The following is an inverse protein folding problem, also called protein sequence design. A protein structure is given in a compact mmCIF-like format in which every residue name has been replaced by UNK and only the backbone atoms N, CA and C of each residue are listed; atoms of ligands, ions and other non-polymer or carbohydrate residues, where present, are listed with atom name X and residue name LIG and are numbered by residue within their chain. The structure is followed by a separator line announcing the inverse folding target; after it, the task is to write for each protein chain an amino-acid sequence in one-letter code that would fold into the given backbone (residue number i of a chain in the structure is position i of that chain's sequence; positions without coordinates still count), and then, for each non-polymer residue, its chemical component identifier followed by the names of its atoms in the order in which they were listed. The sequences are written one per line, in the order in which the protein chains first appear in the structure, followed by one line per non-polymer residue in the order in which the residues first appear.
data_IF_796203431706
#
_entry.id   IF_796203431706
#
_cell.length_a   1.000
_cell.length_b   1.000
_cell.length_c   1.000
_cell.angle_alpha   90.00
_cell.angle_beta   90.00
_cell.angle_gamma   90.00
#
_symmetry.space_group_name_H-M   'P 1'
#
loop_
_entity.id
_entity.type
_entity.pdbx_description
1 polymer ?
#
# COMPACT_ATOMS: atom_id res chain seq x y z
N UNK A 1 6.10 -10.09 2.19
CA UNK A 1 4.96 -10.23 0.84
C UNK A 1 3.62 -10.43 1.61
N UNK A 2 3.00 -9.58 1.00
CA UNK A 2 1.19 -9.75 1.27
C UNK A 2 0.67 -9.88 -0.37
N UNK A 3 0.00 -10.72 -0.48
CA UNK A 3 -1.09 -11.03 -2.06
C UNK A 3 -2.35 -10.09 -1.58
N UNK A 4 -2.52 -9.43 -2.44
CA UNK A 4 -3.82 -8.56 -2.34
C UNK A 4 -5.16 -9.25 -3.11
N UNK A 5 -5.77 -10.03 -3.43
CA UNK A 5 -6.68 -10.53 -4.61
C UNK A 5 -8.02 -9.71 -4.32
N UNK A 6 -8.83 -8.95 -5.37
CA UNK A 6 -10.03 -9.08 -5.98
C UNK A 6 -10.69 -9.66 -6.24
N UNK A 7 -11.22 -10.48 -5.81
CA UNK A 7 -12.18 -11.96 -6.49
C UNK A 7 -13.76 -11.11 -7.65
N UNK A 8 -13.77 -9.91 -6.76
CA UNK A 8 -14.83 -9.14 -7.65
C UNK A 8 -14.31 -8.65 -9.15
N UNK A 9 -13.13 -8.06 -9.03
CA UNK A 9 -12.47 -7.92 -10.36
C UNK A 9 -11.34 -8.46 -10.66
N UNK A 10 -11.37 -9.73 -10.77
CA UNK A 10 -10.45 -10.62 -10.84
C UNK A 10 -9.11 -10.19 -10.98
N UNK A 11 -8.43 -8.87 -10.04
CA UNK A 11 -7.01 -8.86 -9.61
C UNK A 11 -6.44 -9.13 -8.75
N UNK A 12 -5.18 -8.96 -8.82
CA UNK A 12 -4.59 -9.67 -7.91
C UNK A 12 -2.92 -8.85 -8.12
N UNK A 13 -2.65 -8.26 -7.17
CA UNK A 13 -1.31 -7.40 -6.59
C UNK A 13 -0.49 -8.17 -5.59
N UNK A 14 0.88 -8.55 -5.84
CA UNK A 14 1.67 -8.97 -4.73
C UNK A 14 2.44 -7.02 -3.92
N UNK A 15 2.61 -7.42 -2.22
CA UNK A 15 2.41 -6.04 -1.86
C UNK A 15 3.53 -6.20 -1.46
N UNK A 16 5.02 -6.11 -1.64
CA UNK A 16 6.35 -6.00 -1.05
C UNK A 16 6.18 -4.84 -0.35
N UNK A 17 6.05 -5.15 1.63
CA UNK A 17 6.31 -3.76 2.21
C UNK A 17 7.91 -4.32 2.76
N UNK A 18 8.69 -3.29 2.46
CA UNK A 18 10.54 -3.88 2.75
C UNK A 18 10.91 -3.03 4.11
N UNK A 19 10.30 -1.92 4.71
CA UNK A 19 10.69 -0.98 5.39
C UNK A 19 9.47 -0.30 6.25
N UNK A 20 9.30 0.01 8.11
CA UNK A 20 8.86 0.25 8.45
C UNK A 20 9.51 1.10 9.73
N UNK A 21 9.55 2.38 9.51
CA UNK A 21 9.92 3.19 10.42
C UNK A 21 8.97 3.80 11.21
N UNK A 22 9.24 4.17 12.57
CA UNK A 22 8.29 4.75 13.72
C UNK A 22 9.02 6.56 13.41
N UNK A 23 8.13 7.48 12.87
CA UNK A 23 8.16 8.93 13.23
C UNK A 23 7.50 9.88 14.27
N UNK A 24 8.15 10.28 15.21
CA UNK A 24 7.27 11.19 16.28
C UNK A 24 7.24 12.63 15.88
N UNK A 25 6.27 12.55 15.06
CA UNK A 25 5.93 14.34 15.00
C UNK A 25 4.69 14.73 15.34
N UNK A 26 4.40 15.90 16.35
CA UNK A 26 3.88 16.75 17.08
C UNK A 26 2.92 15.62 18.32
N UNK A 27 3.99 15.49 19.03
CA UNK A 27 3.48 14.13 19.77
C UNK A 27 2.97 13.04 19.77
N UNK A 28 2.52 12.97 18.18
CA UNK A 28 2.06 11.46 17.89
C UNK A 28 3.09 10.48 17.30
N UNK A 29 2.87 9.09 17.22
CA UNK A 29 3.49 8.15 16.67
C UNK A 29 2.87 7.70 15.26
N UNK A 30 3.48 8.24 14.18
CA UNK A 30 3.02 8.12 13.11
C UNK A 30 4.35 6.88 12.34
N UNK A 31 3.63 5.67 11.12
CA UNK A 31 4.55 4.48 10.95
C UNK A 31 4.43 4.67 9.90
N UNK A 32 6.03 4.89 8.88
CA UNK A 32 5.63 5.14 7.63
C UNK A 32 6.18 3.45 7.07
N UNK A 33 6.09 3.43 5.87
CA UNK A 33 6.02 1.97 5.57
C UNK A 33 6.47 2.62 3.73
N UNK A 34 7.55 1.56 3.17
CA UNK A 34 7.83 1.48 1.86
C UNK A 34 7.77 -0.04 1.27
N UNK A 35 7.30 0.10 0.39
CA UNK A 35 6.96 -0.74 -0.26
C UNK A 35 7.25 -0.99 -2.01
N UNK A 36 6.77 -2.29 -2.53
CA UNK A 36 6.79 -2.27 -4.24
C UNK A 36 5.18 -2.74 -4.31
N UNK A 37 4.30 -2.79 -5.17
CA UNK A 37 3.32 -3.06 -5.37
C UNK A 37 3.50 -3.72 -6.83
N UNK A 38 3.00 -4.87 -7.37
CA UNK A 38 3.07 -5.03 -8.72
C UNK A 38 1.69 -6.55 -9.25
N UNK A 39 1.86 -6.70 -10.33
CA UNK A 39 0.28 -7.94 -10.84
C UNK A 39 1.19 -8.62 -11.42
N UNK A 40 3.24 -8.76 -11.19
CA UNK A 40 4.12 -10.17 -12.35
C UNK A 40 4.38 -9.03 -13.61
N UNK A 41 3.71 -8.36 -14.11
CA UNK A 41 3.88 -7.64 -15.51
C UNK A 41 4.49 -6.26 -14.88
N UNK A 42 4.30 -5.08 -14.40
CA UNK A 42 4.26 -4.17 -13.81
C UNK A 42 4.68 -3.64 -12.12
N UNK A 43 4.95 -3.03 -12.09
CA UNK A 43 5.85 -2.31 -10.59
C UNK A 43 5.60 -1.04 -10.28
N UNK A 44 5.24 -0.45 -9.15
CA UNK A 44 5.35 0.27 -8.50
C UNK A 44 5.43 0.76 -7.51
N UNK A 45 6.53 1.78 -6.80
CA UNK A 45 6.44 1.91 -5.87
C UNK A 45 5.30 2.62 -4.94
N UNK A 46 5.63 2.10 -3.66
CA UNK A 46 4.40 2.34 -2.64
C UNK A 46 4.71 2.80 -1.10
N UNK A 47 4.20 4.12 -1.05
CA UNK A 47 4.84 4.82 0.37
C UNK A 47 3.01 4.94 1.21
N UNK A 48 2.83 4.07 2.22
CA UNK A 48 1.75 3.92 3.26
C UNK A 48 2.67 4.92 4.52
N UNK A 49 1.37 5.77 5.07
CA UNK A 49 1.40 6.85 6.48
C UNK A 49 0.52 6.15 7.09
N UNK A 50 0.57 5.69 7.70
CA UNK A 50 -0.02 5.13 9.14
C UNK A 50 -0.13 5.92 10.44
N UNK A 51 -1.10 6.68 11.21
CA UNK A 51 -0.94 7.25 12.36
C UNK A 51 -2.39 7.46 13.34
N UNK A 52 -2.60 8.38 13.72
CA UNK A 52 -4.33 8.82 14.19
C UNK A 52 -5.11 9.18 13.68
N UNK A 53 -4.88 9.86 12.21
CA UNK A 53 -5.67 10.27 11.30
C UNK A 53 -6.28 9.56 10.07
N UNK A 54 -5.46 7.88 10.30
CA UNK A 54 -5.97 7.49 9.43
C UNK A 54 -5.15 6.33 8.59
N UNK A 55 -5.29 6.26 7.37
CA UNK A 55 -3.99 5.62 6.49
C UNK A 55 -3.71 7.06 5.14
N UNK A 56 -2.51 6.83 4.73
CA UNK A 56 -2.67 7.50 3.72
C UNK A 56 -1.48 6.61 2.64
N UNK A 57 -1.81 6.29 1.55
CA UNK A 57 -1.27 5.31 0.48
C UNK A 57 -0.75 6.35 -0.52
N UNK A 58 0.27 6.53 -1.07
CA UNK A 58 0.44 7.21 -2.28
C UNK A 58 1.87 6.30 -3.38
N UNK A 59 1.05 6.13 -4.52
CA UNK A 59 2.05 5.40 -5.17
C UNK A 59 2.45 5.43 -6.32
N UNK A 60 3.94 5.56 -6.45
CA UNK A 60 4.73 6.32 -7.82
C UNK A 60 4.30 5.88 -8.98
N UNK A 61 4.65 6.77 -10.03
CA UNK A 61 4.55 6.28 -11.11
C UNK A 61 4.76 5.06 -12.15
N UNK A 62 3.64 4.59 -12.70
CA UNK A 62 3.98 3.61 -13.16
C UNK A 62 3.09 2.69 -14.37
N UNK A 63 2.91 1.94 -15.21
CA UNK A 63 1.75 1.49 -15.94
C UNK A 63 0.94 0.07 -14.91
N UNK A 64 1.39 0.03 -13.36
CA UNK A 64 0.11 -1.04 -12.96
C UNK A 64 -1.59 -0.19 -12.97
N UNK A 65 -1.34 0.55 -13.08
CA UNK A 65 -3.02 1.23 -12.76
C UNK A 65 -3.62 0.79 -14.20
N UNK A 66 -2.71 0.72 -15.51
CA UNK A 66 -3.90 0.25 -16.95
C UNK A 66 -4.27 -0.99 -16.83
N UNK A 67 -4.10 -1.87 -15.49
CA UNK A 67 -4.38 -3.36 -15.43
C UNK A 67 -5.24 -3.47 -14.53
N UNK A 68 -5.08 -2.36 -13.01
CA UNK A 68 -5.90 -2.47 -11.91
C UNK A 68 -6.63 -1.38 -11.21
N UNK A 69 -7.51 -1.10 -10.82
CA UNK A 69 -8.34 0.01 -10.50
C UNK A 69 -7.64 0.61 -9.13
N UNK A 70 -6.75 1.41 -9.13
CA UNK A 70 -5.95 2.66 -8.37
C UNK A 70 -6.97 2.69 -7.17
N UNK A 71 -7.90 3.43 -7.05
CA UNK A 71 -8.97 3.24 -5.73
C UNK A 71 -9.23 1.94 -4.97
N UNK A 72 -9.44 0.57 -5.86
CA UNK A 72 -9.71 -0.37 -5.10
C UNK A 72 -8.28 -0.86 -4.22
N UNK A 73 -6.95 -0.78 -4.97
CA UNK A 73 -5.98 -1.04 -5.05
C UNK A 73 -5.40 -0.21 -3.28
N UNK A 74 -5.55 0.67 -3.38
CA UNK A 74 -5.18 1.61 -2.37
C UNK A 74 -6.27 1.58 -1.41
N UNK A 75 -7.26 0.94 -1.28
CA UNK A 75 -8.62 1.13 -0.10
C UNK A 75 -7.60 -0.69 0.42
N UNK A 76 -7.81 -1.41 -0.17
CA UNK A 76 -6.92 -2.91 -0.06
C UNK A 76 -5.26 -2.79 0.58
N UNK A 77 -4.27 -1.78 -0.14
CA UNK A 77 -2.99 -1.48 0.62
C UNK A 77 -3.54 -0.65 2.03
N UNK A 78 -4.26 0.10 2.51
CA UNK A 78 -5.07 0.79 3.54
C UNK A 78 -5.16 -0.29 4.55
N UNK A 79 -6.12 -1.29 4.28
CA UNK A 79 -6.51 -2.36 4.90
C UNK A 79 -5.19 -3.20 5.25
N UNK A 80 -4.88 -3.96 4.26
CA UNK A 80 -3.14 -4.28 4.92
C UNK A 80 -2.56 -3.84 5.93
N UNK A 81 -2.71 -2.62 5.75
CA UNK A 81 -1.17 -2.19 7.06
C UNK A 81 -2.03 -1.83 8.07
N UNK A 82 -3.74 -1.54 8.40
CA UNK A 82 -4.47 -1.38 9.58
C UNK A 82 -4.11 -2.67 10.36
N UNK A 83 -4.25 -4.26 9.48
CA UNK A 83 -4.07 -5.15 10.01
C UNK A 83 -2.82 -5.91 10.74
N UNK A 84 -1.87 -4.74 10.37
CA UNK A 84 -0.59 -5.04 10.83
C UNK A 84 -0.60 -4.64 12.27
N UNK A 85 -1.30 -3.97 12.93
CA UNK A 85 -1.15 -3.11 13.97
C UNK A 85 -2.23 -3.44 15.02
#
# INVERSE_FOLDING_TARGET
MIYLTNDTQDQAVYFDLRKREPHRRAGAIEHYYYGLLGNGVSEVAVEVRSGRNGVEVAFGRGELFDFVEESTIRRMVGDAVLALH
#
